data_IF_487413764497
#
_entry.id   IF_487413764497
#
_cell.length_a   1.000
_cell.length_b   1.000
_cell.length_c   1.000
_cell.angle_alpha   90.00
_cell.angle_beta   90.00
_cell.angle_gamma   90.00
#
_symmetry.space_group_name_H-M   'P 1'
#
loop_
_entity.id
_entity.type
_entity.pdbx_description
1 polymer ?
#
# COMPACT_ATOMS: atom_id res chain seq x y z
N UNK A 1 -14.24 38.42 -5.04
CA UNK A 1 -13.22 37.28 -5.12
C UNK A 1 -12.23 37.89 -6.10
N UNK A 2 -10.47 37.89 -5.56
CA UNK A 2 -9.61 37.91 -5.86
C UNK A 2 -9.15 37.15 -7.07
N UNK A 3 -8.45 37.61 -8.47
CA UNK A 3 -7.41 36.37 -9.07
C UNK A 3 -6.61 35.49 -8.43
N UNK A 4 -6.34 36.34 -7.48
CA UNK A 4 -4.97 35.64 -6.80
C UNK A 4 -5.60 34.69 -5.47
N UNK A 5 -6.83 34.55 -4.71
CA UNK A 5 -7.43 33.69 -3.93
C UNK A 5 -7.67 32.37 -4.72
N UNK A 6 -8.29 32.48 -6.27
CA UNK A 6 -8.39 31.51 -6.66
C UNK A 6 -7.57 30.19 -7.50
N UNK A 7 -6.00 31.04 -7.22
CA UNK A 7 -4.96 30.28 -7.46
C UNK A 7 -4.53 29.24 -6.08
N UNK A 8 -4.24 29.67 -5.03
CA UNK A 8 -4.24 29.06 -3.36
C UNK A 8 -5.38 28.23 -3.63
N UNK A 9 -6.92 28.33 -3.76
CA UNK A 9 -7.66 27.38 -3.49
C UNK A 9 -7.49 26.08 -4.71
N UNK A 10 -6.89 26.26 -5.15
CA UNK A 10 -6.90 25.08 -6.84
C UNK A 10 -5.94 24.47 -6.32
N UNK A 11 -4.19 24.62 -5.59
CA UNK A 11 -3.23 23.80 -5.35
C UNK A 11 -4.06 23.18 -4.09
N UNK A 12 -4.91 24.08 -3.35
CA UNK A 12 -5.02 23.32 -1.94
C UNK A 12 -5.83 21.92 -2.37
N UNK A 13 -6.44 21.53 -3.71
CA UNK A 13 -7.56 20.32 -3.47
C UNK A 13 -6.49 19.31 -4.12
N UNK A 14 -5.13 19.54 -4.85
CA UNK A 14 -4.49 18.34 -5.72
C UNK A 14 -3.47 17.62 -4.70
N UNK A 15 -3.36 17.95 -3.03
CA UNK A 15 -2.34 17.46 -2.46
C UNK A 15 -3.01 16.11 -1.59
N UNK A 16 -2.44 15.43 -1.64
CA UNK A 16 -2.53 13.97 -0.33
C UNK A 16 -1.98 14.64 0.73
N UNK A 17 -2.74 14.72 1.54
CA UNK A 17 -2.53 14.98 3.01
C UNK A 17 -2.40 13.84 4.31
N UNK A 18 -1.32 13.79 4.41
CA UNK A 18 -1.12 12.53 5.52
C UNK A 18 -0.83 13.10 7.26
N UNK A 19 -1.78 13.32 7.43
CA UNK A 19 -2.34 13.81 9.07
C UNK A 19 -1.50 12.66 10.23
N UNK A 20 -1.45 11.25 9.72
CA UNK A 20 -0.44 10.35 10.17
C UNK A 20 1.19 10.60 10.58
N UNK A 21 1.69 11.50 9.65
CA UNK A 21 3.22 11.20 9.18
C UNK A 21 4.06 11.55 10.42
N UNK A 22 3.16 12.59 11.00
CA UNK A 22 4.26 12.86 12.62
C UNK A 22 4.20 11.36 13.41
N UNK A 23 3.29 10.49 13.34
CA UNK A 23 3.53 9.28 13.96
C UNK A 23 3.99 8.43 13.61
N UNK A 24 4.31 8.69 12.09
CA UNK A 24 4.88 7.49 11.52
C UNK A 24 6.42 7.72 11.31
N UNK A 25 7.13 9.16 11.17
CA UNK A 25 8.16 9.26 12.26
C UNK A 25 8.77 8.91 13.05
N UNK A 26 7.94 8.88 14.47
CA UNK A 26 8.32 8.89 15.67
C UNK A 26 8.19 6.93 15.58
N UNK A 27 7.50 6.12 14.57
CA UNK A 27 7.96 4.86 14.74
C UNK A 27 9.07 4.43 14.17
N UNK A 28 9.47 5.30 13.36
CA UNK A 28 10.85 5.59 12.49
C UNK A 28 11.79 5.30 13.40
N UNK A 29 11.87 6.53 14.47
CA UNK A 29 12.75 6.12 15.54
C UNK A 29 12.92 5.08 16.44
N UNK A 30 11.94 4.26 16.43
CA UNK A 30 11.62 2.89 17.15
C UNK A 30 12.12 1.78 16.01
N UNK A 31 13.62 1.27 16.38
CA UNK A 31 13.80 0.35 15.50
C UNK A 31 12.59 -0.96 15.54
N UNK A 32 11.71 -1.18 14.51
CA UNK A 32 11.34 -2.31 14.36
C UNK A 32 12.08 -2.81 13.54
N UNK A 33 12.76 -4.36 14.90
CA UNK A 33 13.29 -5.24 14.38
C UNK A 33 12.67 -6.18 13.21
N UNK A 34 13.18 -6.14 11.81
CA UNK A 34 12.45 -7.47 11.33
C UNK A 34 11.40 -6.65 10.57
N UNK A 35 10.87 -7.72 9.04
CA UNK A 35 10.32 -7.11 7.98
C UNK A 35 8.55 -7.78 8.54
N UNK A 36 7.75 -6.28 8.77
CA UNK A 36 6.27 -6.46 9.12
C UNK A 36 5.71 -7.29 8.38
N UNK A 37 5.61 -7.90 7.12
CA UNK A 37 5.04 -9.01 5.78
C UNK A 37 5.26 -9.64 6.17
N UNK A 38 6.75 -10.29 7.00
CA UNK A 38 6.85 -11.79 7.37
C UNK A 38 6.20 -11.81 8.72
N UNK A 39 6.45 -10.99 9.55
CA UNK A 39 5.50 -11.13 10.70
C UNK A 39 4.33 -11.35 10.76
N UNK A 40 3.34 -10.34 9.72
CA UNK A 40 2.06 -11.06 9.24
C UNK A 40 1.88 -12.29 8.84
N UNK A 41 3.12 -12.59 8.46
CA UNK A 41 2.82 -14.16 7.24
C UNK A 41 2.83 -14.98 8.51
N UNK A 42 4.11 -14.84 9.81
CA UNK A 42 3.92 -15.83 10.27
C UNK A 42 2.94 -16.30 11.57
N UNK A 43 2.14 -14.72 12.07
CA UNK A 43 0.71 -14.35 12.77
C UNK A 43 -0.06 -15.49 12.34
N UNK A 44 -0.49 -16.32 12.90
CA UNK A 44 -1.77 -16.72 12.15
C UNK A 44 -3.28 -16.53 12.75
N UNK A 45 -3.73 -15.60 13.61
CA UNK A 45 -4.15 -15.89 14.69
C UNK A 45 -4.70 -14.04 14.96
N UNK A 46 -3.74 -13.23 14.32
CA UNK A 46 -4.34 -11.74 15.42
C UNK A 46 -4.17 -11.02 13.17
N UNK A 47 -5.12 -11.68 12.51
CA UNK A 47 -5.24 -11.08 11.07
C UNK A 47 -5.57 -9.83 11.39
N UNK A 48 -6.72 -9.47 11.53
CA UNK A 48 -7.35 -8.23 12.27
C UNK A 48 -6.28 -6.73 13.08
N UNK A 49 -5.61 -7.23 14.13
CA UNK A 49 -4.61 -6.46 14.08
C UNK A 49 -3.90 -5.88 13.40
N UNK A 50 -3.30 -7.38 12.42
CA UNK A 50 -2.22 -6.97 11.25
C UNK A 50 -2.70 -6.21 10.21
N UNK A 51 -4.37 -5.93 10.52
CA UNK A 51 -4.51 -5.97 8.84
C UNK A 51 -4.36 -6.08 7.87
N UNK A 52 -4.22 -7.33 7.75
CA UNK A 52 -4.77 -8.80 6.77
C UNK A 52 -5.89 -8.89 6.57
N UNK A 53 -6.39 -8.53 4.95
CA UNK A 53 -7.56 -8.75 4.44
C UNK A 53 -7.88 -10.10 4.27
N UNK A 54 -6.84 -10.83 2.74
CA UNK A 54 -6.53 -11.70 2.65
C UNK A 54 -5.71 -12.78 2.62
N UNK A 55 -5.28 -14.00 2.77
CA UNK A 55 -4.43 -15.04 2.58
C UNK A 55 -4.52 -16.26 1.25
N UNK A 56 -3.73 -15.56 0.19
CA UNK A 56 -3.98 -16.09 -1.05
C UNK A 56 -3.09 -17.61 -0.66
N UNK A 57 -2.58 -18.40 -1.93
CA UNK A 57 -1.57 -19.41 -1.93
C UNK A 57 -0.41 -18.96 -1.88
N UNK A 58 0.26 -17.88 -2.75
CA UNK A 58 1.46 -17.35 -2.98
C UNK A 58 2.06 -15.93 -2.30
N UNK A 59 0.64 -15.25 -1.98
CA UNK A 59 0.39 -13.63 -1.80
C UNK A 59 -0.54 -13.61 -0.61
N UNK A 60 -0.34 -12.54 -0.51
CA UNK A 60 -1.49 -12.38 0.96
C UNK A 60 -1.52 -10.27 0.59
N UNK A 61 -3.14 -9.71 1.48
CA UNK A 61 -3.34 -8.66 1.15
C UNK A 61 -3.56 -7.83 2.37
N UNK A 62 -2.93 -6.50 2.71
CA UNK A 62 -2.98 -6.30 4.12
C UNK A 62 -3.28 -4.73 3.48
N UNK A 63 -4.04 -4.06 4.29
CA UNK A 63 -4.11 -2.62 4.62
C UNK A 63 -3.10 -1.41 4.90
N UNK A 64 -2.61 -0.90 4.46
CA UNK A 64 -1.45 0.22 4.72
C UNK A 64 -1.58 0.70 5.88
N UNK A 65 -0.97 0.70 7.38
CA UNK A 65 -1.00 1.33 8.47
C UNK A 65 -1.16 3.07 8.02
N UNK A 66 0.15 3.64 7.40
CA UNK A 66 0.22 4.69 6.52
C UNK A 66 -0.07 4.70 5.29
N UNK A 67 -1.84 4.73 4.80
CA UNK A 67 -2.11 4.79 3.84
C UNK A 67 -2.04 6.27 2.94
N UNK A 68 -2.01 6.02 1.08
CA UNK A 68 -2.14 7.15 0.89
C UNK A 68 -3.20 8.04 0.68
N UNK A 69 -4.22 7.15 0.67
CA UNK A 69 -5.77 7.63 0.39
C UNK A 69 -6.41 6.30 1.20
N UNK A 70 -7.86 6.39 1.65
CA UNK A 70 -8.82 5.39 2.53
C UNK A 70 -9.12 4.18 1.94
N UNK A 71 -8.14 3.07 1.89
CA UNK A 71 -8.31 2.02 1.34
C UNK A 71 -7.12 1.45 0.54
N UNK A 72 -5.79 2.20 0.39
CA UNK A 72 -4.46 1.84 0.12
C UNK A 72 -4.42 0.45 0.81
N UNK A 73 -4.12 -0.77 -0.27
CA UNK A 73 -3.65 -1.72 -0.12
C UNK A 73 -2.49 -1.85 -0.52
N UNK A 74 -1.93 -2.98 0.53
CA UNK A 74 -0.61 -3.56 -0.36
C UNK A 74 -1.07 -5.45 -0.20
N UNK A 75 -0.08 -5.73 -1.35
CA UNK A 75 0.05 -7.45 -1.72
C UNK A 75 1.25 -7.71 -2.17
N UNK A 76 1.51 -8.30 -1.33
CA UNK A 76 3.09 -8.98 -1.06
C UNK A 76 2.60 -10.42 -1.31
N UNK A 77 4.03 -10.93 -1.54
CA UNK A 77 4.29 -12.52 -1.70
C UNK A 77 4.61 -12.99 -0.54
N UNK A 78 4.66 -14.24 -0.25
CA UNK A 78 5.00 -15.01 0.88
C UNK A 78 6.55 -14.89 1.49
N UNK A 79 7.63 -14.64 0.04
CA UNK A 79 8.53 -15.16 0.15
C UNK A 79 9.34 -13.74 0.44
N UNK A 80 10.34 -13.46 1.15
CA UNK A 80 10.85 -11.95 1.55
C UNK A 80 12.22 -12.22 0.56
N UNK A 81 11.79 -11.37 -0.51
CA UNK A 81 12.15 -11.00 -1.77
C UNK A 81 12.22 -9.53 -1.87
N UNK A 82 13.33 -9.20 -2.41
CA UNK A 82 13.36 -7.54 -2.48
C UNK A 82 13.54 -7.04 -3.81
N UNK A 83 13.78 -7.97 -4.83
CA UNK A 83 13.73 -7.59 -6.39
C UNK A 83 12.49 -8.53 -6.84
N UNK A 84 11.94 -7.90 -7.73
CA UNK A 84 10.69 -7.98 -8.84
C UNK A 84 11.06 -9.05 -9.68
N UNK A 85 12.31 -9.57 -10.00
CA UNK A 85 13.25 -10.74 -10.86
C UNK A 85 13.40 -12.19 -10.13
N UNK A 86 12.81 -11.95 -8.97
CA UNK A 86 13.15 -12.99 -7.63
C UNK A 86 12.00 -13.58 -7.76
N UNK A 87 10.82 -13.20 -7.85
CA UNK A 87 9.14 -13.42 -8.17
C UNK A 87 9.23 -15.06 -8.85
N UNK A 88 8.90 -15.92 -8.37
CA UNK A 88 7.89 -17.23 -9.31
C UNK A 88 6.70 -16.81 -9.78
N UNK A 89 6.78 -16.79 -11.74
CA UNK A 89 5.77 -16.81 -12.11
C UNK A 89 4.30 -16.69 -11.59
N UNK A 90 3.56 -17.89 -10.91
CA UNK A 90 2.52 -17.95 -10.32
C UNK A 90 3.03 -17.19 -9.11
N UNK A 91 3.27 -16.95 -8.19
CA UNK A 91 3.65 -15.26 -7.18
C UNK A 91 3.13 -14.49 -7.98
N UNK A 92 3.88 -13.84 -9.03
CA UNK A 92 3.40 -12.03 -10.28
C UNK A 92 2.67 -12.68 -10.60
N UNK A 93 1.27 -14.29 -11.02
CA UNK A 93 0.50 -14.33 -11.91
C UNK A 93 -1.03 -13.89 -10.50
N UNK A 94 -0.65 -13.96 -9.24
CA UNK A 94 -1.41 -14.03 -8.38
C UNK A 94 -1.31 -12.65 -8.03
N UNK A 95 -0.48 -11.99 -7.40
CA UNK A 95 -0.34 -10.70 -7.52
C UNK A 95 -0.83 -9.93 -8.29
N UNK A 96 -0.99 -10.14 -9.36
CA UNK A 96 -1.72 -9.14 -10.44
C UNK A 96 -3.60 -9.31 -10.49
N UNK A 97 -3.54 -11.28 -10.10
CA UNK A 97 -5.14 -11.79 -9.88
C UNK A 97 -5.57 -10.21 -8.57
N UNK A 98 -4.77 -10.59 -7.92
CA UNK A 98 -5.64 -10.11 -6.28
C UNK A 98 -5.66 -8.49 -6.85
N UNK A 99 -4.48 -7.90 -7.25
CA UNK A 99 -4.60 -6.46 -7.88
C UNK A 99 -5.74 -5.86 -8.97
N UNK A 100 -6.03 -6.90 -9.65
CA UNK A 100 -7.91 -6.78 -10.06
C UNK A 100 -8.97 -7.60 -9.30
N UNK A 101 -8.76 -7.69 -8.81
CA UNK A 101 -9.79 -7.98 -7.32
C UNK A 101 -9.96 -7.12 -6.27
N UNK A 102 -8.76 -6.65 -6.07
CA UNK A 102 -8.69 -5.28 -4.96
C UNK A 102 -9.73 -3.79 -5.61
N UNK A 103 -9.18 -3.69 -7.17
CA UNK A 103 -9.75 -2.86 -7.79
C UNK A 103 -11.66 -2.72 -7.67
N UNK A 104 -12.06 -4.27 -7.94
CA UNK A 104 -13.15 -4.45 -7.83
C UNK A 104 -14.05 -4.44 -6.70
N UNK A 105 -13.27 -4.74 -5.35
CA UNK A 105 -13.47 -4.25 -4.16
C UNK A 105 -14.22 -2.90 -3.78
N UNK A 106 -12.62 -2.34 -3.97
CA UNK A 106 -12.83 -0.91 -3.43
C UNK A 106 -13.53 0.03 -4.46
N UNK A 107 -13.87 -0.51 -5.66
CA UNK A 107 -14.94 0.81 -6.45
C UNK A 107 -16.35 0.17 -5.99
N UNK A 108 -16.66 -1.30 -5.11
CA UNK A 108 -18.31 -1.60 -5.35
C UNK A 108 -18.32 -0.79 -3.43
N UNK A 109 -16.81 -1.19 -2.47
CA UNK A 109 -17.15 -0.66 -1.32
C UNK A 109 -16.68 0.71 -1.07
N UNK A 110 -16.21 1.18 -1.37
CA UNK A 110 -16.08 3.10 -0.94
C UNK A 110 -16.11 3.58 -2.48
N UNK A 111 -16.26 3.66 -3.47
CA UNK A 111 -16.99 3.69 -4.42
C UNK A 111 -15.53 4.38 -5.23
N UNK A 112 -14.47 3.96 -5.39
CA UNK A 112 -13.31 4.37 -5.80
C UNK A 112 -13.23 4.55 -7.34
N UNK A 113 -13.11 6.04 -7.87
CA UNK A 113 -13.39 6.16 -9.28
C UNK A 113 -11.85 5.54 -10.19
N UNK A 114 -10.66 5.49 -9.91
CA UNK A 114 -9.50 5.16 -9.78
C UNK A 114 -8.71 4.90 -9.56
N UNK A 115 -7.19 4.57 -9.95
CA UNK A 115 -6.11 3.57 -9.36
C UNK A 115 -5.05 3.65 -9.60
N UNK A 116 -4.37 3.98 -8.61
CA UNK A 116 -2.83 3.99 -8.73
C UNK A 116 -2.31 2.82 -8.41
N UNK A 117 -1.53 2.26 -9.13
CA UNK A 117 -0.78 0.58 -8.99
C UNK A 117 0.30 0.55 -9.07
N UNK A 118 1.20 0.04 -8.41
CA UNK A 118 2.95 0.28 -8.87
C UNK A 118 3.63 -0.16 -7.25
N UNK A 119 4.92 -0.46 -7.47
CA UNK A 119 6.05 -1.34 -6.38
C UNK A 119 7.02 -0.09 -6.48
N UNK A 120 7.51 -0.08 -5.44
CA UNK A 120 9.03 0.69 -5.38
C UNK A 120 9.89 0.09 -4.85
N UNK A 121 11.05 -0.09 -6.12
CA UNK A 121 11.71 -1.30 -5.86
C UNK A 121 13.58 -0.66 -5.39
N UNK A 122 13.92 -1.28 -4.13
CA UNK A 122 15.40 -0.06 -3.97
C UNK A 122 15.24 1.19 -3.16
N UNK A 123 16.14 1.30 -2.13
CA UNK A 123 16.27 2.65 -1.55
C UNK A 123 15.46 4.09 -2.11
N UNK A 124 16.25 4.29 -3.47
CA UNK A 124 16.17 5.52 -4.29
C UNK A 124 15.07 5.23 -5.01
N UNK A 125 13.83 4.30 -5.30
CA UNK A 125 12.46 4.22 -5.76
C UNK A 125 11.64 4.81 -4.11
N UNK A 126 11.97 5.43 -3.26
CA UNK A 126 11.04 5.57 -2.15
C UNK A 126 10.30 3.89 -1.26
N UNK A 127 11.16 3.07 -1.43
CA UNK A 127 11.01 1.93 -1.06
C UNK A 127 10.91 1.60 0.64
N UNK A 128 9.59 1.74 1.38
CA UNK A 128 9.70 1.87 2.45
C UNK A 128 9.75 0.65 3.33
N UNK A 129 10.28 -0.74 2.80
CA UNK A 129 10.83 -1.39 3.07
C UNK A 129 11.24 -2.39 1.75
N UNK A 130 12.79 -2.00 1.63
CA UNK A 130 13.26 -2.33 0.68
C UNK A 130 13.57 -4.14 0.08
N UNK A 131 13.97 -4.91 1.52
CA UNK A 131 13.85 -6.89 1.73
C UNK A 131 12.67 -7.25 0.89
N UNK A 132 11.59 -6.86 1.25
CA UNK A 132 10.45 -7.21 1.02
C UNK A 132 9.30 -6.56 -0.28
N UNK A 133 9.23 -6.87 -0.92
CA UNK A 133 8.58 -6.12 -2.44
C UNK A 133 7.00 -6.20 -1.95
N UNK A 134 6.32 -4.87 -2.58
CA UNK A 134 4.78 -5.36 -1.84
C UNK A 134 4.20 -4.47 -3.66
N UNK A 135 3.32 -4.60 -4.11
CA UNK A 135 2.26 -4.25 -4.97
C UNK A 135 1.42 -3.40 -4.05
N UNK A 136 1.71 -1.54 -4.31
CA UNK A 136 0.30 -0.82 -3.94
C UNK A 136 -1.10 -0.71 -4.84
N UNK A 137 -1.89 -0.59 -4.01
CA UNK A 137 -3.30 -0.44 -4.88
C UNK A 137 -4.05 0.80 -4.30
N UNK A 138 -3.56 1.91 -4.91
CA UNK A 138 -4.28 3.05 -4.18
C UNK A 138 -5.36 3.89 -4.88
N UNK A 139 -6.48 3.55 -4.44
CA UNK A 139 -7.85 4.19 -4.71
C UNK A 139 -7.42 5.64 -4.89
N UNK A 140 -8.28 5.97 -5.81
CA UNK A 140 -8.90 7.53 -6.07
C UNK A 140 -10.23 8.34 -6.53
N UNK A 141 -10.19 9.48 -5.91
CA UNK A 141 -11.15 10.24 -6.32
C UNK A 141 -11.16 11.59 -7.42
N UNK A 142 -12.35 11.86 -8.29
CA UNK A 142 -12.44 13.19 -8.60
C UNK A 142 -12.20 14.43 -8.09
N UNK A 143 -11.22 14.98 -7.12
CA UNK A 143 -10.77 15.89 -6.33
C UNK A 143 -9.04 15.93 -6.16
#
# INVERSE_FOLDING_TARGET
MNKQDKHHDAERKLNIHAPWRIEYINMLSREEQGCFLCRIRDEKDNDAENLLLWRAKHSMVVMNRFPYSAGHLLIAPYEHIGQLEQLSSDAMLEMMRLACDAQKLLTTSIKAEGFNIGMNIGHCAGAGLEGHIHLHVVPRWGG
#
